data_IF_690339936949
#
_entry.id   IF_690339936949
#
_cell.length_a   1.000
_cell.length_b   1.000
_cell.length_c   1.000
_cell.angle_alpha   90.00
_cell.angle_beta   90.00
_cell.angle_gamma   90.00
#
_symmetry.space_group_name_H-M   'P 1'
#
loop_
_entity.id
_entity.type
_entity.pdbx_description
1 polymer ?
#
# COMPACT_ATOMS: atom_id res chain seq x y z
N UNK A 1 1.02 47.20 -16.04
CA UNK A 1 0.23 46.25 -15.52
C UNK A 1 1.01 44.92 -15.84
N UNK A 2 1.58 44.62 -14.35
CA UNK A 2 2.66 43.73 -14.25
C UNK A 2 2.15 42.49 -14.08
N UNK A 3 1.90 41.91 -15.47
CA UNK A 3 2.04 40.11 -15.74
C UNK A 3 2.19 39.14 -14.79
N UNK A 4 2.22 39.12 -13.38
CA UNK A 4 2.34 37.77 -13.14
C UNK A 4 2.00 36.31 -13.39
N UNK A 5 3.32 36.06 -14.00
CA UNK A 5 3.37 34.64 -14.75
C UNK A 5 3.35 33.89 -13.76
N UNK A 6 2.10 33.23 -13.21
CA UNK A 6 2.21 32.09 -11.83
C UNK A 6 2.71 30.85 -13.00
N UNK A 7 4.06 30.83 -13.00
CA UNK A 7 4.74 29.83 -13.68
C UNK A 7 4.57 28.50 -12.22
N UNK A 8 3.00 28.32 -12.08
CA UNK A 8 3.05 27.05 -11.54
C UNK A 8 4.26 25.45 -11.96
N UNK A 9 5.33 26.22 -11.94
CA UNK A 9 5.79 24.74 -11.39
C UNK A 9 5.24 23.72 -10.60
N UNK A 10 4.84 22.85 -10.48
CA UNK A 10 4.60 22.16 -9.54
C UNK A 10 5.44 20.85 -9.53
N UNK A 11 6.60 21.40 -9.29
CA UNK A 11 7.20 20.55 -8.96
C UNK A 11 7.25 19.24 -7.85
N UNK A 12 6.94 17.95 -8.25
CA UNK A 12 6.39 16.75 -7.75
C UNK A 12 7.20 16.61 -6.70
N UNK A 13 7.02 17.20 -5.38
CA UNK A 13 8.33 16.44 -4.15
C UNK A 13 7.98 15.40 -4.40
N UNK A 14 9.59 14.93 -4.34
CA UNK A 14 9.51 12.95 -4.31
C UNK A 14 8.84 12.80 -2.89
N UNK A 15 9.77 13.90 -1.83
CA UNK A 15 9.35 13.59 -0.32
C UNK A 15 7.84 13.19 -0.09
N UNK A 16 6.91 14.12 -0.88
CA UNK A 16 5.48 14.85 -1.06
C UNK A 16 4.83 13.01 -1.53
N UNK A 17 5.68 12.78 -2.85
CA UNK A 17 4.68 11.41 -3.64
C UNK A 17 4.90 10.31 -2.43
N UNK A 18 5.97 9.98 -1.58
CA UNK A 18 6.17 9.33 -0.67
C UNK A 18 5.22 9.33 0.28
N UNK A 19 5.06 10.19 1.12
CA UNK A 19 4.38 10.68 2.08
C UNK A 19 2.72 10.22 1.38
N UNK A 20 2.33 10.67 0.01
CA UNK A 20 1.09 10.44 -0.08
C UNK A 20 0.25 9.08 -0.41
N UNK A 21 1.69 8.00 -0.92
CA UNK A 21 1.82 6.71 -1.02
C UNK A 21 1.50 6.08 0.60
N UNK A 22 2.11 6.54 1.86
CA UNK A 22 2.48 6.16 3.04
C UNK A 22 1.06 6.10 3.80
N UNK A 23 -0.08 7.34 3.35
CA UNK A 23 -1.32 7.72 3.46
C UNK A 23 -2.16 6.45 3.37
N UNK A 24 -2.27 6.81 1.71
CA UNK A 24 -3.02 5.39 0.85
C UNK A 24 -2.62 4.05 1.00
N UNK A 25 -0.74 3.91 2.03
CA UNK A 25 -1.18 2.47 1.96
C UNK A 25 -2.07 2.52 3.56
N UNK A 26 -1.88 3.28 4.36
CA UNK A 26 -2.38 3.25 5.80
C UNK A 26 -3.50 2.97 5.65
N UNK A 27 -4.79 4.30 5.11
CA UNK A 27 -5.68 3.73 4.45
C UNK A 27 -6.41 2.50 4.48
N UNK A 28 -5.78 1.73 3.25
CA UNK A 28 -6.38 0.78 2.96
C UNK A 28 -5.97 -0.61 3.98
N UNK A 29 -4.90 -0.45 4.98
CA UNK A 29 -5.33 -0.98 6.09
C UNK A 29 -6.11 -1.27 7.06
N UNK A 30 -6.61 -0.44 7.33
CA UNK A 30 -7.46 0.24 8.23
C UNK A 30 -9.08 -0.15 7.79
N UNK A 31 -9.21 -1.84 8.20
CA UNK A 31 -10.52 -2.32 8.44
C UNK A 31 -11.42 -1.81 8.82
N UNK A 32 -11.50 -0.65 9.66
CA UNK A 32 -12.79 0.16 10.38
C UNK A 32 -13.14 0.86 9.33
N UNK A 33 -12.00 1.34 8.18
CA UNK A 33 -12.74 2.10 7.33
C UNK A 33 -13.99 1.52 6.43
N UNK A 34 -14.83 2.61 5.92
CA UNK A 34 -15.66 2.76 4.86
C UNK A 34 -15.33 2.32 3.18
N UNK A 35 -14.15 2.50 3.63
CA UNK A 35 -13.30 2.56 1.96
C UNK A 35 -13.19 1.29 1.14
N UNK A 36 -13.80 1.52 -0.30
CA UNK A 36 -14.10 0.20 -1.04
C UNK A 36 -12.11 -0.27 -1.62
N UNK A 37 -11.44 0.44 -1.18
CA UNK A 37 -10.03 0.12 -1.36
C UNK A 37 -9.58 -0.58 -0.17
N UNK A 38 -10.05 -1.34 0.37
CA UNK A 38 -9.56 -1.38 1.63
C UNK A 38 -8.19 -3.34 1.02
N UNK A 39 -7.26 -3.10 2.17
CA UNK A 39 -6.26 -4.65 1.75
C UNK A 39 -6.91 -5.65 2.55
N UNK A 40 -7.47 -5.12 3.66
CA UNK A 40 -8.01 -6.20 4.47
C UNK A 40 -9.41 -5.98 4.93
N UNK A 41 -10.31 -6.84 5.66
CA UNK A 41 -11.36 -7.02 5.95
C UNK A 41 -11.25 -7.72 7.42
N UNK A 42 -12.16 -7.62 8.45
CA UNK A 42 -12.21 -8.46 9.68
C UNK A 42 -13.58 -9.33 9.23
N UNK A 43 -13.43 -10.73 9.31
CA UNK A 43 -13.94 -11.88 9.73
C UNK A 43 -14.38 -11.94 11.22
N UNK A 44 -15.67 -11.62 11.43
CA UNK A 44 -15.84 -11.49 13.32
C UNK A 44 -16.24 -13.27 13.31
N UNK A 45 -16.62 -13.98 12.25
CA UNK A 45 -17.44 -15.15 12.95
C UNK A 45 -16.41 -15.52 13.05
N UNK A 46 -14.92 -16.01 12.24
CA UNK A 46 -13.52 -16.60 12.75
C UNK A 46 -12.55 -16.20 13.65
N UNK A 47 -13.03 -14.33 13.71
CA UNK A 47 -11.98 -13.70 14.72
C UNK A 47 -10.47 -13.36 13.85
N UNK A 48 -10.58 -13.42 12.60
CA UNK A 48 -9.75 -12.85 11.89
C UNK A 48 -9.63 -12.31 11.09
N UNK A 49 -8.42 -11.40 10.49
CA UNK A 49 -7.86 -10.20 9.29
C UNK A 49 -8.01 -11.13 8.14
N UNK A 50 -8.68 -10.89 7.30
CA UNK A 50 -8.70 -11.42 5.91
C UNK A 50 -8.39 -10.40 5.23
N UNK A 51 -6.97 -10.85 4.64
CA UNK A 51 -5.92 -10.16 3.74
C UNK A 51 -6.12 -10.55 2.14
N UNK A 52 -6.39 -9.42 1.32
CA UNK A 52 -6.47 -9.60 -0.07
C UNK A 52 -5.40 -9.44 -0.88
N UNK A 53 -5.37 -10.41 -1.87
CA UNK A 53 -3.65 -10.73 -2.53
C UNK A 53 -3.63 -9.52 -3.55
N UNK A 54 -4.53 -9.29 -4.03
CA UNK A 54 -4.58 -8.70 -5.06
C UNK A 54 -4.52 -7.16 -4.49
N UNK A 55 -4.83 -6.58 -3.61
CA UNK A 55 -4.59 -5.37 -2.94
C UNK A 55 -3.30 -5.40 -2.50
N UNK A 56 -2.50 -6.67 -1.38
CA UNK A 56 -0.74 -7.14 -1.16
C UNK A 56 -0.32 -6.52 -2.37
N UNK A 57 -0.22 -6.86 -3.76
CA UNK A 57 0.52 -6.98 -4.83
C UNK A 57 0.43 -5.27 -5.17
N UNK A 58 -1.01 -4.98 -4.89
CA UNK A 58 -1.12 -3.13 -5.71
C UNK A 58 -0.03 -2.67 -4.63
N UNK A 59 -0.47 -2.46 -3.13
CA UNK A 59 0.72 -1.75 -2.48
C UNK A 59 2.12 -2.09 -2.80
N UNK A 60 2.53 -3.25 -2.93
CA UNK A 60 4.14 -3.71 -3.18
C UNK A 60 4.22 -2.75 -4.55
N UNK A 61 3.85 -3.00 -5.24
CA UNK A 61 4.01 -1.88 -6.54
C UNK A 61 3.85 -0.26 -6.37
N UNK A 62 2.90 -0.21 -5.56
CA UNK A 62 3.26 1.51 -4.90
C UNK A 62 4.39 1.35 -4.21
N UNK A 63 4.90 0.79 -3.33
CA UNK A 63 6.42 0.73 -3.34
C UNK A 63 7.73 0.67 -4.16
N UNK A 64 7.53 0.05 -5.14
CA UNK A 64 8.18 -0.76 -6.03
C UNK A 64 7.57 -1.09 -7.08
N UNK A 65 7.83 0.17 -8.38
CA UNK A 65 7.08 -0.09 -9.42
C UNK A 65 7.31 -1.00 -10.80
N UNK A 66 8.58 -1.76 -10.25
CA UNK A 66 9.48 -2.36 -11.26
C UNK A 66 8.92 -4.18 -10.97
N UNK A 67 8.65 -4.03 -9.76
CA UNK A 67 7.77 -5.25 -8.90
C UNK A 67 6.63 -6.45 -10.22
N UNK A 68 7.38 -7.38 -10.76
CA UNK A 68 6.46 -8.19 -11.55
C UNK A 68 5.57 -8.73 -10.38
N UNK A 69 4.13 -9.13 -11.05
CA UNK A 69 3.14 -9.39 -9.85
C UNK A 69 3.41 -11.39 -9.89
N UNK A 70 3.95 -11.47 -8.73
CA UNK A 70 3.44 -12.95 -8.26
C UNK A 70 2.62 -13.13 -6.77
N UNK A 71 2.72 -14.43 -6.76
CA UNK A 71 1.43 -15.45 -5.53
C UNK A 71 1.98 -14.70 -4.28
N UNK A 72 1.18 -14.28 -3.45
CA UNK A 72 1.95 -14.05 -2.18
C UNK A 72 1.55 -15.51 -0.82
N UNK A 73 2.18 -15.36 -0.54
CA UNK A 73 2.47 -16.38 0.47
C UNK A 73 2.25 -15.42 1.80
N UNK A 74 1.22 -16.14 2.63
CA UNK A 74 1.35 -15.55 4.31
C UNK A 74 2.34 -16.68 5.05
N UNK A 75 3.20 -16.94 5.76
CA UNK A 75 3.95 -17.48 6.33
C UNK A 75 4.93 -16.68 7.56
N UNK A 76 5.03 -17.43 8.75
CA UNK A 76 5.94 -16.96 10.02
C UNK A 76 7.28 -16.54 9.62
N UNK A 77 7.67 -15.83 10.24
CA UNK A 77 8.95 -15.24 10.00
C UNK A 77 9.66 -16.69 10.68
N UNK A 78 9.70 -17.17 10.83
CA UNK A 78 10.28 -18.39 11.73
C UNK A 78 10.62 -19.46 10.40
N UNK A 79 9.27 -19.62 10.88
CA UNK A 79 9.30 -20.91 9.39
C UNK A 79 9.77 -20.56 7.99
N UNK A 80 10.08 -19.32 7.64
CA UNK A 80 11.11 -18.89 6.77
C UNK A 80 12.33 -19.44 6.97
N UNK A 81 13.09 -18.40 7.73
CA UNK A 81 14.40 -18.72 8.11
C UNK A 81 14.89 -20.04 8.43
N UNK A 82 13.99 -21.22 8.93
CA UNK A 82 14.41 -22.67 9.36
C UNK A 82 14.45 -23.22 7.44
N UNK A 83 14.08 -22.81 6.53
CA UNK A 83 13.39 -23.03 5.76
C UNK A 83 15.02 -23.08 4.84
N UNK A 84 15.44 -21.24 4.65
CA UNK A 84 16.54 -21.11 3.40
C UNK A 84 17.86 -21.34 4.67
N UNK A 85 18.20 -21.41 5.73
CA UNK A 85 19.12 -22.12 6.04
C UNK A 85 20.18 -23.55 5.88
#
# INVERSE_FOLDING_TARGET
MNNLKIDLGINRCSECSKFNKGVSIYEMFNWASDNFDKAIAFDKENDEIVVFEEFLMYIIKMVNPIQADKKIRIEKLKDYWDKVK
#
